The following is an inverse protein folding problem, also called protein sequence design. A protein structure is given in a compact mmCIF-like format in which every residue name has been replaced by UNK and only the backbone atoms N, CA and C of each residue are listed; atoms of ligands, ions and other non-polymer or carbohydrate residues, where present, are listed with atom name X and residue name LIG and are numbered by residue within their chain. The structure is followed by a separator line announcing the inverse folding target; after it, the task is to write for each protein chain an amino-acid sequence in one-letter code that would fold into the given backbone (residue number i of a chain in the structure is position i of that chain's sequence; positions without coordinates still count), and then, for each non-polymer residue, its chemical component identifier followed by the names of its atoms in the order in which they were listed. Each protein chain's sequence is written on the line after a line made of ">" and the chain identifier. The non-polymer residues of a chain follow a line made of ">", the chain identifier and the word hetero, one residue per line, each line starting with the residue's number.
data_IF_669571821096
#
_entry.id   IF_669571821096
#
_cell.length_a   1.000
_cell.length_b   1.000
_cell.length_c   1.000
_cell.angle_alpha   90.00
_cell.angle_beta   90.00
_cell.angle_gamma   90.00
#
_symmetry.space_group_name_H-M   'P 1'
#
loop_
_entity.id
_entity.type
_entity.pdbx_description
1 polymer ?
#
# COMPACT_ATOMS: atom_id res chain seq x y z
N UNK A 1 -70.86 24.63 -12.85
CA UNK A 1 -70.58 25.00 -11.53
C UNK A 1 -69.80 23.84 -10.16
N UNK A 2 -68.82 24.23 -10.76
CA UNK A 2 -68.02 23.58 -9.56
C UNK A 2 -66.51 24.60 -10.17
N UNK A 3 -65.99 25.10 -9.36
CA UNK A 3 -64.92 26.37 -9.75
C UNK A 3 -64.93 27.52 -8.79
N UNK A 4 -65.52 27.38 -7.37
CA UNK A 4 -65.38 28.46 -6.85
C UNK A 4 -64.84 28.41 -5.05
N UNK A 5 -64.16 27.21 -5.04
CA UNK A 5 -63.82 26.90 -3.15
C UNK A 5 -62.33 26.81 -3.41
N UNK A 6 -61.76 27.01 -4.09
CA UNK A 6 -60.05 26.74 -4.06
C UNK A 6 -59.34 28.03 -3.49
N UNK A 7 -59.55 28.78 -3.23
CA UNK A 7 -58.87 30.20 -2.95
C UNK A 7 -58.89 30.32 -1.04
N UNK A 8 -59.60 29.56 -0.78
CA UNK A 8 -60.03 30.36 0.97
C UNK A 8 -59.16 29.52 1.63
N UNK A 9 -58.57 27.81 1.07
CA UNK A 9 -57.68 27.20 1.91
C UNK A 9 -56.04 27.68 1.42
N UNK A 10 -55.75 28.36 1.05
CA UNK A 10 -54.00 28.59 0.76
C UNK A 10 -53.93 29.96 1.53
N UNK A 11 -55.14 30.97 1.85
CA UNK A 11 -54.60 32.03 3.02
C UNK A 11 -54.73 31.54 4.71
N UNK A 12 -55.43 30.93 5.07
CA UNK A 12 -55.17 30.15 6.19
C UNK A 12 -53.95 29.13 6.24
N UNK A 13 -53.69 28.44 5.32
CA UNK A 13 -52.42 27.31 5.17
C UNK A 13 -51.41 29.04 5.52
N UNK A 14 -51.36 29.50 5.19
CA UNK A 14 -49.83 30.97 4.54
C UNK A 14 -50.36 31.11 6.00
N UNK A 15 -51.21 31.95 6.95
CA UNK A 15 -51.15 32.61 7.96
C UNK A 15 -50.37 31.76 9.32
N UNK A 16 -51.32 30.61 9.26
CA UNK A 16 -50.70 29.09 10.26
C UNK A 16 -49.34 29.48 10.52
N UNK A 17 -48.95 28.96 8.80
CA UNK A 17 -47.55 28.89 8.83
C UNK A 17 -46.38 30.01 9.07
N UNK A 18 -46.94 31.19 8.97
CA UNK A 18 -46.46 32.58 9.58
C UNK A 18 -46.69 32.60 11.35
N UNK A 19 -47.85 31.78 11.58
CA UNK A 19 -47.84 32.36 13.22
C UNK A 19 -47.01 30.91 13.83
N UNK A 20 -46.72 29.96 13.61
CA UNK A 20 -46.03 29.12 13.82
C UNK A 20 -44.55 29.36 13.83
N UNK A 21 -44.05 30.06 13.40
CA UNK A 21 -42.47 30.34 12.78
C UNK A 21 -42.50 31.62 14.13
N UNK A 22 -43.16 32.71 14.23
CA UNK A 22 -43.21 33.53 15.35
C UNK A 22 -42.83 32.38 16.42
N UNK A 23 -44.23 31.87 16.91
CA UNK A 23 -44.18 31.07 18.06
C UNK A 23 -42.46 30.32 18.45
N UNK A 24 -42.40 29.46 16.97
CA UNK A 24 -40.62 29.09 17.47
C UNK A 24 -39.69 30.64 17.18
N UNK A 25 -40.01 31.82 16.86
CA UNK A 25 -38.72 32.19 17.15
C UNK A 25 -39.13 33.63 18.64
N UNK A 26 -39.68 33.06 19.29
CA UNK A 26 -40.22 33.83 20.44
C UNK A 26 -39.30 34.60 21.21
N UNK A 27 -37.87 33.61 21.61
CA UNK A 27 -36.34 34.29 21.93
C UNK A 27 -35.94 35.32 21.39
N UNK A 28 -35.71 34.98 19.99
CA UNK A 28 -35.34 36.12 19.38
C UNK A 28 -35.90 37.41 19.50
N UNK A 29 -37.01 36.87 19.37
CA UNK A 29 -37.95 38.43 19.06
C UNK A 29 -37.88 38.96 20.60
N UNK A 30 -38.07 37.96 21.54
CA UNK A 30 -38.12 38.70 23.16
C UNK A 30 -36.45 39.36 22.89
N UNK A 31 -35.89 38.60 22.73
CA UNK A 31 -34.12 39.27 22.57
C UNK A 31 -33.92 40.59 21.62
N UNK A 32 -34.33 40.78 20.94
CA UNK A 32 -34.33 41.78 19.76
C UNK A 32 -35.21 43.30 20.44
N UNK A 33 -36.14 42.93 21.13
CA UNK A 33 -37.41 43.40 21.70
C UNK A 33 -36.44 44.22 23.04
N UNK A 34 -35.55 43.24 24.04
CA UNK A 34 -35.34 43.73 24.94
C UNK A 34 -33.77 44.78 24.45
N UNK A 35 -33.04 44.43 23.17
CA UNK A 35 -32.00 45.65 23.00
C UNK A 35 -32.25 46.76 22.20
N UNK A 36 -33.49 46.22 21.95
CA UNK A 36 -34.49 47.97 21.14
C UNK A 36 -34.84 48.95 22.97
N UNK A 37 -35.12 48.34 23.50
CA UNK A 37 -35.56 48.75 24.84
C UNK A 37 -34.84 49.53 25.51
N UNK A 38 -33.53 48.86 25.84
CA UNK A 38 -32.39 49.48 26.45
C UNK A 38 -31.82 50.02 25.26
N UNK A 39 -31.75 50.54 24.03
CA UNK A 39 -31.34 51.32 22.97
C UNK A 39 -32.06 52.68 23.18
N UNK A 40 -33.35 52.55 23.60
CA UNK A 40 -34.82 53.50 23.73
C UNK A 40 -34.45 54.57 25.29
N UNK A 41 -34.04 53.54 26.33
CA UNK A 41 -33.59 54.09 27.62
C UNK A 41 -32.73 54.53 27.47
N UNK A 42 -31.28 54.24 26.59
CA UNK A 42 -30.27 55.11 26.54
C UNK A 42 -30.49 56.25 25.59
N UNK A 43 -31.80 56.66 25.77
CA UNK A 43 -31.84 57.91 24.54
C UNK A 43 -30.93 57.98 23.51
N UNK A 44 -30.73 57.15 22.54
CA UNK A 44 -30.14 56.45 21.12
C UNK A 44 -30.89 56.61 20.21
N UNK A 45 -31.92 56.30 20.37
CA UNK A 45 -33.43 55.81 19.20
C UNK A 45 -34.65 56.69 19.90
N UNK A 46 -35.29 57.42 19.12
CA UNK A 46 -36.79 57.81 19.10
C UNK A 46 -37.44 56.97 19.32
N UNK A 47 -38.81 57.28 20.20
CA UNK A 47 -39.84 55.77 20.06
C UNK A 47 -40.54 55.50 19.18
N UNK A 48 -40.43 56.19 18.13
CA UNK A 48 -41.09 55.63 16.87
C UNK A 48 -39.88 55.06 15.83
N UNK A 49 -38.44 54.66 15.87
CA UNK A 49 -37.37 54.20 15.14
C UNK A 49 -37.21 52.82 16.01
N UNK A 50 -37.91 52.87 17.44
CA UNK A 50 -37.70 51.91 17.96
C UNK A 50 -38.70 50.55 17.66
N UNK A 51 -40.20 51.34 18.05
CA UNK A 51 -41.17 50.34 17.21
C UNK A 51 -41.23 49.71 15.78
N UNK A 52 -40.35 50.89 14.77
CA UNK A 52 -40.57 50.47 13.62
C UNK A 52 -39.13 49.36 13.30
N UNK A 53 -37.67 49.44 14.19
CA UNK A 53 -36.96 48.61 14.13
C UNK A 53 -37.22 47.19 14.59
N UNK A 54 -37.92 46.92 15.98
CA UNK A 54 -38.73 45.90 16.16
C UNK A 54 -39.76 45.17 15.15
N UNK A 55 -40.48 45.88 14.60
CA UNK A 55 -41.30 45.27 13.65
C UNK A 55 -40.64 44.94 12.31
N UNK A 56 -39.70 45.84 11.88
CA UNK A 56 -39.48 45.24 10.83
C UNK A 56 -38.33 43.85 11.16
N UNK A 57 -37.46 43.68 12.58
CA UNK A 57 -37.17 42.44 12.68
C UNK A 57 -37.99 41.33 12.86
N UNK A 58 -39.31 41.45 13.66
CA UNK A 58 -40.28 40.55 13.39
C UNK A 58 -40.88 40.16 12.40
N UNK A 59 -40.87 40.90 11.29
CA UNK A 59 -41.14 40.24 9.91
C UNK A 59 -40.28 39.69 9.45
N UNK A 60 -38.93 40.00 9.48
CA UNK A 60 -37.36 39.16 8.91
C UNK A 60 -37.58 37.59 9.77
N UNK A 61 -38.27 37.52 11.00
CA UNK A 61 -38.38 36.77 11.75
C UNK A 61 -39.11 35.65 10.45
N UNK A 62 -40.25 36.01 10.41
CA UNK A 62 -41.32 35.33 10.12
C UNK A 62 -41.18 34.98 8.28
N UNK A 63 -40.77 36.15 7.85
CA UNK A 63 -40.20 35.66 6.26
C UNK A 63 -39.18 34.48 5.62
N UNK A 64 -37.60 35.21 7.11
CA UNK A 64 -36.86 34.27 6.99
C UNK A 64 -36.92 32.65 6.81
N UNK A 65 -37.11 32.04 5.70
CA UNK A 65 -36.70 29.79 5.90
C UNK A 65 -35.70 29.66 6.84
N UNK A 66 -35.93 29.21 7.96
CA UNK A 66 -34.98 28.62 8.61
C UNK A 66 -34.39 27.45 7.91
N UNK A 67 -33.73 27.14 7.47
CA UNK A 67 -33.31 25.50 7.51
C UNK A 67 -33.36 25.05 8.35
N UNK A 68 -34.19 24.39 8.56
CA UNK A 68 -34.57 23.00 9.39
C UNK A 68 -33.18 22.72 10.27
N UNK A 69 -32.88 23.44 11.42
CA UNK A 69 -32.15 22.50 12.34
C UNK A 69 -31.78 21.20 11.96
N UNK A 70 -30.72 20.54 11.47
CA UNK A 70 -30.07 19.12 11.31
C UNK A 70 -29.77 18.70 12.66
N UNK A 71 -30.74 18.60 13.10
CA UNK A 71 -30.89 18.25 14.60
C UNK A 71 -32.28 17.64 15.07
N UNK A 72 -33.28 16.78 14.28
CA UNK A 72 -33.79 16.40 14.69
C UNK A 72 -33.71 14.93 14.41
N UNK A 73 -32.72 14.14 14.99
CA UNK A 73 -32.53 12.53 15.64
C UNK A 73 -34.11 12.23 14.87
N UNK A 74 -34.27 12.06 13.62
CA UNK A 74 -34.96 11.57 12.83
C UNK A 74 -35.09 9.89 13.55
N UNK A 75 -35.68 9.45 14.03
CA UNK A 75 -36.16 8.32 14.13
C UNK A 75 -35.73 7.24 12.90
N UNK A 76 -34.83 6.69 13.06
CA UNK A 76 -34.43 5.70 12.21
C UNK A 76 -35.88 5.31 11.41
N UNK A 77 -36.52 5.94 10.26
CA UNK A 77 -37.73 5.33 9.72
C UNK A 77 -37.31 3.06 9.65
N UNK A 78 -38.27 2.93 10.23
CA UNK A 78 -38.00 1.18 10.65
C UNK A 78 -37.63 0.62 9.16
N UNK A 79 -36.87 0.47 9.33
CA UNK A 79 -36.33 -0.86 8.01
C UNK A 79 -36.91 -1.64 7.67
N UNK A 80 -37.07 -1.19 6.22
CA UNK A 80 -38.36 -2.20 5.35
C UNK A 80 -38.03 -3.52 6.28
N UNK A 81 -39.24 -4.07 6.25
CA UNK A 81 -39.36 -5.55 7.11
C UNK A 81 -38.52 -6.21 5.95
N UNK A 82 -37.47 -7.10 6.17
CA UNK A 82 -37.09 -7.99 5.00
C UNK A 82 -37.24 -9.07 4.80
N UNK A 83 -38.55 -8.73 4.79
CA UNK A 83 -39.58 -9.36 3.30
C UNK A 83 -39.94 -8.79 2.34
N UNK A 84 -39.75 -7.62 1.95
CA UNK A 84 -39.48 -6.90 0.70
C UNK A 84 -38.58 -6.94 -0.45
N UNK A 85 -37.15 -7.30 0.21
CA UNK A 85 -36.11 -7.81 0.11
C UNK A 85 -36.58 -9.74 -0.55
N UNK A 86 -36.68 -9.54 -1.74
CA UNK A 86 -36.81 -10.94 -2.24
C UNK A 86 -35.23 -11.45 -1.93
N UNK A 87 -36.00 -12.87 -1.29
CA UNK A 87 -34.31 -13.63 -0.31
C UNK A 87 -33.47 -13.88 -0.97
N UNK A 88 -33.62 -14.30 -2.77
CA UNK A 88 -32.50 -14.05 -3.86
C UNK A 88 -31.61 -13.07 -3.54
N UNK A 89 -32.05 -11.92 -3.36
CA UNK A 89 -30.99 -10.34 -3.62
C UNK A 89 -30.42 -10.50 -2.66
N UNK A 90 -30.60 -10.75 -1.31
CA UNK A 90 -29.69 -10.65 -0.15
C UNK A 90 -28.45 -12.15 -0.21
N UNK A 91 -29.21 -12.85 -0.78
CA UNK A 91 -28.04 -14.33 -0.95
C UNK A 91 -27.17 -13.79 -2.13
N UNK A 92 -28.14 -13.02 -3.17
CA UNK A 92 -26.46 -13.01 -4.22
C UNK A 92 -25.89 -11.65 -3.46
N UNK A 93 -26.09 -11.16 -2.97
CA UNK A 93 -24.96 -9.48 -2.58
C UNK A 93 -24.39 -10.47 -1.27
N UNK A 94 -25.03 -11.38 -0.66
CA UNK A 94 -23.94 -12.11 0.89
C UNK A 94 -22.76 -13.37 -0.36
N UNK A 95 -23.06 -13.75 -1.76
CA UNK A 95 -22.24 -14.23 -2.15
C UNK A 95 -21.34 -13.38 -3.17
N UNK A 96 -21.43 -12.40 -3.29
CA UNK A 96 -20.57 -11.44 -3.55
C UNK A 96 -19.08 -11.39 -2.68
N UNK A 97 -17.52 -11.65 -3.56
CA UNK A 97 -16.35 -11.39 -3.01
C UNK A 97 -16.27 -9.77 -2.68
N UNK A 98 -17.10 -8.77 -3.14
CA UNK A 98 -16.60 -7.55 -2.62
C UNK A 98 -17.88 -6.69 -1.55
N UNK A 99 -17.61 -5.90 -0.79
CA UNK A 99 -18.59 -5.02 -0.54
C UNK A 99 -19.68 -4.16 -1.00
N UNK A 100 -21.04 -4.83 -0.75
CA UNK A 100 -22.19 -4.59 -1.64
C UNK A 100 -23.13 -3.88 -0.63
N UNK A 101 -23.91 -2.70 -1.21
CA UNK A 101 -24.66 -2.28 -0.59
C UNK A 101 -26.13 -2.01 -1.33
N UNK A 102 -27.49 -1.97 -1.10
CA UNK A 102 -28.26 -1.69 -1.67
C UNK A 102 -29.07 -0.29 -0.87
N UNK A 103 -29.10 0.66 -1.61
CA UNK A 103 -30.11 1.64 -1.46
C UNK A 103 -30.64 2.12 -1.94
N UNK A 104 -31.63 3.13 -1.18
CA UNK A 104 -33.06 3.83 -2.15
C UNK A 104 -32.56 4.81 -2.86
N UNK A 105 -33.45 5.46 -3.52
CA UNK A 105 -33.05 7.14 -4.16
C UNK A 105 -32.62 7.91 -3.64
N UNK A 106 -33.37 7.61 -1.84
CA UNK A 106 -32.23 8.77 -1.12
C UNK A 106 -30.85 8.71 -0.58
N UNK A 107 -30.55 7.18 -0.89
CA UNK A 107 -29.05 7.10 -0.66
C UNK A 107 -29.29 6.58 0.91
N UNK A 108 -30.16 6.12 1.24
CA UNK A 108 -30.48 5.39 2.74
C UNK A 108 -29.85 3.65 2.02
N UNK A 109 -29.12 3.36 3.21
CA UNK A 109 -29.08 1.81 2.91
C UNK A 109 -29.65 1.07 3.62
N UNK A 110 -30.31 0.34 2.62
CA UNK A 110 -31.60 -0.94 2.96
C UNK A 110 -30.91 -1.81 3.44
N UNK A 111 -29.93 -2.10 3.36
CA UNK A 111 -29.03 -3.71 2.94
C UNK A 111 -27.00 -3.51 2.78
N UNK A 112 -26.80 -3.66 3.52
CA UNK A 112 -25.22 -4.11 3.34
C UNK A 112 -25.23 -6.04 3.81
N UNK A 113 -24.30 -6.60 2.55
CA UNK A 113 -23.59 -7.25 2.92
C UNK A 113 -22.37 -7.36 4.39
N UNK A 114 -22.19 -8.50 4.93
CA UNK A 114 -21.31 -8.43 5.71
C UNK A 114 -19.73 -7.98 5.66
N UNK A 115 -19.10 -7.76 4.67
CA UNK A 115 -17.72 -7.17 3.51
C UNK A 115 -18.13 -5.87 3.69
N UNK A 116 -19.72 -5.22 3.25
CA UNK A 116 -19.74 -3.64 3.07
C UNK A 116 -19.66 -3.17 4.89
N UNK A 117 -20.32 -3.65 5.42
CA UNK A 117 -20.27 -3.56 7.18
C UNK A 117 -18.96 -3.68 7.48
N UNK A 118 -18.16 -4.59 7.43
CA UNK A 118 -16.94 -5.12 7.88
C UNK A 118 -15.71 -3.73 7.36
N UNK A 119 -15.59 -3.54 6.46
CA UNK A 119 -14.86 -2.25 5.48
C UNK A 119 -15.02 -1.10 5.70
N UNK A 120 -16.37 -0.45 6.01
CA UNK A 120 -17.06 0.52 5.67
C UNK A 120 -17.62 1.01 6.68
N UNK A 121 -18.10 0.11 7.81
CA UNK A 121 -18.93 0.01 9.16
C UNK A 121 -20.01 1.50 9.35
N UNK A 122 -21.19 0.38 7.85
CA UNK A 122 -22.12 1.30 7.44
C UNK A 122 -23.03 0.53 7.43
N UNK A 123 -24.11 0.38 8.37
CA UNK A 123 -25.68 -0.15 8.68
C UNK A 123 -26.62 0.28 7.88
N UNK A 124 -27.71 -0.90 8.10
CA UNK A 124 -28.82 -0.52 7.10
C UNK A 124 -29.35 0.36 8.10
N UNK A 125 -30.56 1.81 7.68
CA UNK A 125 -30.76 2.84 7.72
C UNK A 125 -30.16 4.30 8.00
N UNK A 126 -28.64 4.12 7.63
CA UNK A 126 -28.08 5.06 7.53
C UNK A 126 -28.23 5.60 6.26
N UNK A 127 -27.65 7.00 6.01
CA UNK A 127 -27.14 7.30 4.90
C UNK A 127 -25.51 7.01 4.24
N UNK A 128 -25.27 6.61 3.51
CA UNK A 128 -24.18 6.56 2.51
C UNK A 128 -23.52 7.90 2.93
N UNK A 129 -23.79 8.94 2.42
CA UNK A 129 -22.86 10.34 2.58
C UNK A 129 -22.54 10.49 3.93
N UNK A 130 -23.12 10.12 4.98
CA UNK A 130 -22.70 10.21 6.29
C UNK A 130 -21.69 10.09 6.46
N UNK A 131 -20.65 8.77 5.84
CA UNK A 131 -19.46 8.02 5.82
C UNK A 131 -18.79 8.46 4.73
N UNK A 132 -19.13 8.22 3.44
CA UNK A 132 -18.18 8.23 2.56
C UNK A 132 -18.74 9.75 1.57
N UNK A 133 -18.28 10.49 2.03
CA UNK A 133 -18.46 12.09 1.55
C UNK A 133 -17.39 12.35 0.20
N UNK A 134 -17.54 11.72 -0.57
CA UNK A 134 -16.45 11.93 -2.03
C UNK A 134 -17.73 12.48 -3.17
N UNK A 135 -17.17 13.54 -3.80
CA UNK A 135 -17.60 14.39 -4.16
C UNK A 135 -18.25 13.35 -5.62
N UNK A 136 -17.68 12.98 -6.06
CA UNK A 136 -18.13 12.41 -7.37
C UNK A 136 -18.58 10.89 -7.33
N UNK A 137 -18.54 10.23 -5.73
CA UNK A 137 -19.18 9.52 -5.82
C UNK A 137 -20.61 9.56 -5.52
N UNK A 138 -20.74 10.97 -4.70
CA UNK A 138 -22.33 11.06 -4.65
C UNK A 138 -22.86 11.66 -5.63
N UNK A 139 -22.27 12.51 -7.03
CA UNK A 139 -22.94 12.72 -8.44
C UNK A 139 -22.85 11.39 -9.47
N UNK A 140 -22.18 10.31 -9.07
CA UNK A 140 -22.54 9.34 -10.12
C UNK A 140 -23.67 8.47 -9.39
N UNK A 141 -24.04 8.74 -8.11
CA UNK A 141 -25.44 8.22 -7.10
C UNK A 141 -26.67 8.73 -7.69
N UNK A 142 -26.40 9.81 -7.67
CA UNK A 142 -27.56 11.12 -8.26
C UNK A 142 -27.91 10.73 -9.46
N UNK A 143 -26.88 10.94 -10.36
CA UNK A 143 -27.08 10.29 -11.56
C UNK A 143 -28.29 9.22 -12.06
N UNK A 144 -27.46 7.85 -11.33
CA UNK A 144 -28.46 6.45 -11.45
C UNK A 144 -29.86 6.94 -11.04
N UNK A 145 -29.63 7.35 -9.64
CA UNK A 145 -31.11 7.81 -8.96
C UNK A 145 -32.15 8.68 -9.81
N UNK A 146 -31.65 9.52 -10.98
CA UNK A 146 -32.12 10.33 -11.37
C UNK A 146 -32.48 8.96 -12.90
N UNK A 147 -32.47 8.10 -12.62
CA UNK A 147 -32.69 7.11 -13.84
C UNK A 147 -31.79 6.97 -15.30
N UNK A 148 -30.28 7.77 -14.83
CA UNK A 148 -29.54 7.49 -15.68
C UNK A 148 -28.86 6.18 -15.81
N UNK A 149 -27.90 5.88 -16.84
CA UNK A 149 -27.18 4.53 -17.03
C UNK A 149 -26.23 4.07 -15.65
N UNK A 150 -26.01 3.23 -15.56
CA UNK A 150 -24.32 2.48 -14.50
C UNK A 150 -23.65 3.03 -14.76
N UNK A 151 -23.39 3.69 -13.42
CA UNK A 151 -22.27 4.84 -13.33
C UNK A 151 -20.98 3.39 -12.38
N UNK A 152 -19.45 4.10 -12.94
CA UNK A 152 -18.13 3.75 -12.29
C UNK A 152 -17.60 4.73 -11.69
N UNK A 153 -17.03 4.87 -10.79
CA UNK A 153 -16.45 6.02 -10.34
C UNK A 153 -15.01 5.41 -9.16
N UNK A 154 -14.29 5.98 -9.38
CA UNK A 154 -12.49 5.53 -8.74
C UNK A 154 -12.87 6.81 -7.54
N UNK A 155 -12.23 6.07 -6.54
CA UNK A 155 -12.09 7.52 -5.15
C UNK A 155 -11.03 6.63 -4.16
N UNK A 156 -10.27 7.54 -3.22
CA UNK A 156 -9.45 6.89 -2.74
C UNK A 156 -9.63 7.37 -1.20
N UNK A 157 -8.78 7.05 -0.30
CA UNK A 157 -9.13 7.42 1.30
C UNK A 157 -7.93 7.22 1.70
N UNK A 158 -7.41 8.46 2.52
CA UNK A 158 -5.97 8.39 3.03
C UNK A 158 -5.90 8.28 4.22
N UNK A 159 -6.51 7.79 5.14
CA UNK A 159 -6.71 7.67 6.59
C UNK A 159 -6.63 6.04 7.07
N UNK A 160 -6.08 5.19 7.81
CA UNK A 160 -5.21 5.56 8.05
C UNK A 160 -3.86 5.68 7.10
N UNK A 161 -3.92 4.78 5.41
CA UNK A 161 -3.27 3.96 4.51
C UNK A 161 -3.67 4.75 3.52
N UNK A 162 -3.68 5.14 2.14
CA UNK A 162 -3.89 5.47 1.70
C UNK A 162 -4.54 3.93 0.49
N UNK A 163 -5.75 4.06 0.24
CA UNK A 163 -6.44 2.94 -0.29
C UNK A 163 -7.70 3.32 -1.04
N UNK A 164 -7.74 2.87 -2.31
CA UNK A 164 -7.81 3.14 -3.53
C UNK A 164 -9.27 1.90 -3.85
N UNK A 165 -10.51 2.77 -4.31
CA UNK A 165 -11.46 1.62 -4.31
C UNK A 165 -12.14 2.36 -5.72
N UNK A 166 -12.67 1.22 -6.39
CA UNK A 166 -13.78 1.37 -7.78
C UNK A 166 -14.73 0.94 -7.44
N UNK A 167 -15.99 1.97 -7.33
CA UNK A 167 -17.93 2.08 -6.82
C UNK A 167 -18.13 1.56 -8.32
N UNK A 168 -19.46 0.91 -8.23
CA UNK A 168 -20.15 0.76 -9.47
C UNK A 168 -21.54 1.02 -8.73
N UNK A 169 -22.42 1.62 -9.66
CA UNK A 169 -23.81 2.22 -8.85
C UNK A 169 -24.64 1.61 -10.12
N UNK A 170 -25.21 0.47 -10.05
CA UNK A 170 -26.74 0.30 -10.84
C UNK A 170 -28.06 -0.16 -10.79
N UNK A 171 -29.13 0.70 -10.94
CA UNK A 171 -30.64 0.62 -10.85
C UNK A 171 -30.64 -1.02 -10.65
N UNK A 172 -31.40 -1.66 -9.45
CA UNK A 172 -32.03 -2.90 -9.31
C UNK A 172 -33.48 -2.97 -10.52
N UNK A 173 -33.44 -3.23 -11.30
CA UNK A 173 -35.06 -3.35 -11.94
C UNK A 173 -35.04 -2.11 -12.68
N UNK A 174 -36.79 -1.89 -12.15
CA UNK A 174 -37.51 -1.33 -12.86
C UNK A 174 -38.00 -0.18 -11.19
N UNK A 175 -37.29 -0.98 -10.13
CA UNK A 175 -37.71 -0.39 -8.66
C UNK A 175 -36.58 0.81 -8.24
N UNK A 176 -36.75 1.04 -7.38
CA UNK A 176 -36.45 2.34 -6.16
C UNK A 176 -34.85 1.79 -6.06
N UNK A 177 -34.87 1.21 -6.35
CA UNK A 177 -33.60 0.51 -5.39
C UNK A 177 -32.42 0.68 -6.44
N UNK A 178 -31.17 0.90 -5.73
CA UNK A 178 -29.86 1.29 -6.36
C UNK A 178 -28.88 0.11 -5.71
N UNK A 179 -28.07 -0.78 -6.49
CA UNK A 179 -26.68 -1.72 -6.26
C UNK A 179 -25.26 -1.06 -6.05
N UNK A 180 -24.60 -0.77 -4.86
CA UNK A 180 -23.46 -0.53 -4.94
C UNK A 180 -22.68 -1.35 -4.52
N UNK A 181 -21.73 -1.63 -5.88
CA UNK A 181 -20.28 -2.52 -5.13
C UNK A 181 -18.96 -1.74 -5.42
N UNK A 182 -18.31 -2.26 -3.94
CA UNK A 182 -16.87 -1.13 -3.55
C UNK A 182 -15.82 -2.74 -4.21
N UNK A 183 -15.32 -2.15 -4.68
CA UNK A 183 -14.01 -2.78 -5.37
C UNK A 183 -12.55 -2.12 -4.74
N UNK A 184 -12.09 -2.98 -3.99
CA UNK A 184 -10.88 -2.74 -3.51
C UNK A 184 -9.80 -2.65 -4.58
N UNK A 185 -9.22 -1.63 -5.31
CA UNK A 185 -8.36 -1.68 -5.95
C UNK A 185 -6.87 -1.17 -5.75
N UNK A 186 -6.73 -0.92 -4.08
CA UNK A 186 -5.19 -0.87 -3.95
C UNK A 186 -4.12 -1.72 -4.38
N UNK A 187 -4.12 -3.13 -4.33
CA UNK A 187 -3.43 -3.70 -4.78
C UNK A 187 -2.87 -3.87 -6.10
N UNK A 188 -4.16 -3.68 -6.82
CA UNK A 188 -3.65 -3.36 -8.47
C UNK A 188 -3.06 -2.23 -8.52
N UNK A 189 -3.78 -1.22 -8.30
CA UNK A 189 -3.09 0.35 -8.54
C UNK A 189 -1.39 0.14 -7.68
N UNK A 190 -1.38 -0.13 -6.34
CA UNK A 190 0.24 -0.47 -6.22
C UNK A 190 1.13 -1.10 -7.13
N UNK A 191 0.78 -2.14 -7.48
CA UNK A 191 1.52 -3.00 -8.68
C UNK A 191 1.69 -2.74 -10.01
N UNK A 192 0.65 -1.65 -10.63
CA UNK A 192 0.60 -1.08 -11.29
C UNK A 192 2.12 0.16 -11.30
N UNK A 193 1.67 1.09 -10.30
CA UNK A 193 2.40 2.30 -9.73
C UNK A 193 3.96 1.98 -9.62
N UNK A 194 4.33 0.40 -9.10
CA UNK A 194 5.88 0.06 -8.68
C UNK A 194 6.25 -0.20 -9.96
N UNK A 195 5.19 -0.76 -10.98
CA UNK A 195 5.84 -1.14 -12.85
C UNK A 195 6.47 -0.20 -13.50
N UNK A 196 5.12 0.75 -13.01
CA UNK A 196 5.60 2.70 -13.64
C UNK A 196 6.92 3.04 -13.40
N UNK A 197 7.18 3.40 -12.01
CA UNK A 197 8.07 3.80 -11.11
C UNK A 197 9.54 2.73 -11.41
N UNK A 198 9.19 1.55 -11.87
CA UNK A 198 10.44 0.43 -12.31
C UNK A 198 10.90 0.85 -13.41
N UNK A 199 10.30 1.71 -14.58
CA UNK A 199 10.50 1.03 -15.97
C UNK A 199 10.88 2.86 -15.95
N UNK A 200 10.47 3.92 -15.38
CA UNK A 200 11.31 5.34 -15.06
C UNK A 200 12.15 5.13 -14.61
N UNK A 201 12.46 4.32 -13.59
CA UNK A 201 13.77 4.45 -12.54
C UNK A 201 14.85 3.40 -13.37
N UNK A 202 14.61 2.51 -14.22
CA UNK A 202 15.47 1.93 -15.32
C UNK A 202 15.96 2.39 -16.47
N UNK A 203 15.00 3.53 -16.93
CA UNK A 203 15.52 4.41 -18.14
C UNK A 203 16.48 5.81 -17.46
N UNK A 204 16.23 6.06 -16.22
CA UNK A 204 17.06 7.03 -15.43
C UNK A 204 18.52 6.17 -15.26
N UNK A 205 18.59 4.82 -14.68
CA UNK A 205 20.20 4.34 -14.55
C UNK A 205 20.70 4.10 -15.52
N UNK A 206 20.08 3.63 -16.85
CA UNK A 206 20.65 3.72 -18.41
C UNK A 206 21.04 4.92 -18.65
N UNK A 207 20.18 5.34 -18.61
CA UNK A 207 20.57 6.89 -19.46
C UNK A 207 22.03 7.68 -18.27
N UNK A 208 21.91 7.85 -17.42
CA UNK A 208 22.94 8.39 -16.81
C UNK A 208 24.53 8.12 -17.63
N UNK A 209 24.64 6.45 -17.66
CA UNK A 209 25.99 6.19 -17.89
C UNK A 209 26.20 6.22 -19.53
N UNK A 210 25.03 5.89 -20.20
CA UNK A 210 25.11 6.45 -21.60
C UNK A 210 25.67 7.30 -21.78
N UNK A 211 25.21 8.57 -21.25
CA UNK A 211 25.17 9.68 -21.79
C UNK A 211 26.93 9.99 -21.40
N UNK A 212 27.30 9.49 -20.21
CA UNK A 212 28.76 9.86 -19.64
C UNK A 212 29.68 9.06 -20.75
N UNK A 213 29.31 7.62 -21.26
CA UNK A 213 30.06 7.00 -22.53
C UNK A 213 30.24 8.16 -23.69
N UNK A 214 29.07 9.07 -24.17
CA UNK A 214 28.54 10.07 -25.70
C UNK A 214 29.51 10.50 -25.30
N UNK A 215 29.99 11.66 -23.96
CA UNK A 215 30.72 12.81 -23.58
C UNK A 215 32.33 12.40 -23.67
N UNK A 216 32.57 11.20 -23.48
CA UNK A 216 34.08 10.77 -23.40
C UNK A 216 34.56 10.02 -24.84
N UNK A 217 33.52 9.85 -25.74
CA UNK A 217 33.94 9.71 -26.92
C UNK A 217 34.57 10.87 -27.92
N UNK A 218 33.34 12.22 -27.51
CA UNK A 218 33.28 13.13 -28.11
C UNK A 218 34.73 14.07 -27.51
N UNK A 219 34.86 13.79 -26.20
CA UNK A 219 36.34 14.28 -25.61
C UNK A 219 37.42 13.29 -26.31
N UNK A 220 37.36 12.42 -26.42
CA UNK A 220 38.24 11.81 -27.22
C UNK A 220 38.91 11.72 -28.80
N UNK A 221 37.80 12.43 -29.76
CA UNK A 221 37.36 12.61 -30.83
C UNK A 221 37.80 14.13 -31.08
N UNK A 222 37.95 14.70 -29.80
CA UNK A 222 38.22 16.42 -29.71
C UNK A 222 39.61 16.82 -29.03
N UNK A 223 39.50 17.54 -27.78
CA UNK A 223 40.50 17.72 -27.01
C UNK A 223 41.34 17.34 -25.99
N UNK A 224 41.52 15.71 -26.36
CA UNK A 224 41.96 14.66 -25.72
C UNK A 224 42.58 13.75 -27.09
N UNK A 225 42.18 13.56 -28.38
CA UNK A 225 42.59 13.40 -29.27
C UNK A 225 44.41 12.95 -29.24
N UNK A 226 45.06 13.49 -29.51
CA UNK A 226 46.83 13.03 -28.87
C UNK A 226 47.19 13.31 -27.44
N UNK A 227 46.59 13.17 -26.53
CA UNK A 227 46.86 13.17 -25.15
C UNK A 227 46.66 11.58 -24.82
N UNK A 228 47.99 10.56 -25.25
CA UNK A 228 47.58 9.09 -24.62
C UNK A 228 47.69 9.02 -23.50
N UNK A 229 47.56 9.74 -22.28
CA UNK A 229 47.14 9.83 -20.37
C UNK A 229 46.21 9.77 -20.48
N UNK A 230 45.12 10.28 -21.31
CA UNK A 230 43.51 11.04 -21.36
C UNK A 230 42.76 9.54 -21.76
N UNK A 231 43.53 9.27 -22.80
CA UNK A 231 42.67 8.24 -23.96
C UNK A 231 42.71 6.91 -22.78
N UNK A 232 43.84 6.65 -22.44
CA UNK A 232 43.73 5.35 -21.86
C UNK A 232 43.02 5.58 -20.56
N UNK A 233 42.80 6.63 -19.45
CA UNK A 233 42.12 7.18 -18.85
C UNK A 233 40.87 7.15 -18.82
N UNK A 234 40.57 7.39 -20.05
CA UNK A 234 38.79 7.39 -20.48
C UNK A 234 38.33 6.52 -20.82
N UNK A 235 39.30 5.60 -21.85
CA UNK A 235 38.85 4.51 -22.43
C UNK A 235 38.45 3.02 -20.98
N UNK A 236 39.30 3.57 -20.01
CA UNK A 236 39.05 2.62 -18.49
C UNK A 236 38.04 2.72 -18.05
N UNK A 237 37.56 4.14 -18.00
CA UNK A 237 36.35 4.76 -17.48
C UNK A 237 34.81 4.15 -18.00
N UNK A 238 35.27 4.26 -19.59
CA UNK A 238 33.65 4.28 -20.64
C UNK A 238 33.63 2.44 -20.31
N UNK A 239 35.12 1.22 -20.54
CA UNK A 239 34.55 0.08 -19.64
C UNK A 239 33.99 0.24 -18.73
N UNK A 240 34.08 0.66 -17.47
CA UNK A 240 33.50 0.88 -16.68
C UNK A 240 32.12 0.68 -16.51
N UNK A 241 31.47 1.75 -16.88
CA UNK A 241 30.78 2.05 -17.27
C UNK A 241 29.48 1.26 -18.26
N UNK A 242 30.42 0.73 -19.17
CA UNK A 242 29.91 -0.57 -19.90
C UNK A 242 29.44 -1.43 -19.05
N UNK A 243 30.42 -1.97 -18.66
CA UNK A 243 30.18 -3.18 -17.47
C UNK A 243 29.18 -3.42 -16.42
N UNK A 244 28.71 -1.82 -16.13
CA UNK A 244 27.91 -1.17 -15.07
C UNK A 244 26.45 -1.32 -15.73
N UNK A 245 26.14 -1.07 -17.27
CA UNK A 245 25.09 -1.15 -17.74
C UNK A 245 24.82 -2.71 -18.41
N UNK A 246 26.01 -3.37 -18.43
CA UNK A 246 25.53 -4.88 -18.72
C UNK A 246 24.94 -5.48 -17.65
N UNK A 247 25.16 -5.38 -16.44
CA UNK A 247 24.98 -6.10 -14.86
C UNK A 247 23.62 -5.45 -14.45
N UNK A 248 23.10 -4.01 -14.95
CA UNK A 248 21.83 -3.65 -14.21
C UNK A 248 20.96 -4.74 -15.48
N UNK A 249 21.13 -4.61 -16.92
CA UNK A 249 20.62 -5.26 -17.97
C UNK A 249 20.15 -7.11 -17.46
N UNK A 250 21.33 -7.18 -16.95
CA UNK A 250 20.65 -8.49 -16.63
C UNK A 250 20.17 -9.00 -15.86
N UNK A 251 20.40 -7.68 -14.68
CA UNK A 251 19.61 -7.77 -12.89
C UNK A 251 18.05 -7.29 -13.30
N UNK A 252 17.92 -6.41 -14.84
CA UNK A 252 16.53 -6.23 -15.27
C UNK A 252 15.85 -7.71 -15.61
N UNK A 253 16.40 -8.17 -16.40
CA UNK A 253 15.86 -9.47 -16.94
C UNK A 253 15.93 -10.45 -16.39
N UNK A 254 16.79 -10.64 -14.86
CA UNK A 254 16.35 -12.20 -13.85
C UNK A 254 15.08 -11.65 -13.30
N UNK A 255 15.03 -10.13 -12.69
CA UNK A 255 13.97 -9.69 -12.03
C UNK A 255 12.93 -9.80 -12.99
N UNK A 256 13.03 -9.69 -13.86
CA UNK A 256 11.19 -10.15 -15.23
C UNK A 256 11.31 -11.22 -15.18
N UNK A 257 12.19 -12.65 -15.44
CA UNK A 257 12.15 -13.87 -15.55
C UNK A 257 11.10 -14.71 -14.01
N UNK A 258 11.99 -13.53 -12.88
CA UNK A 258 11.65 -14.31 -11.58
C UNK A 258 9.73 -13.86 -11.24
N UNK A 259 9.33 -12.64 -11.66
CA UNK A 259 8.22 -11.98 -11.67
C UNK A 259 7.10 -12.88 -12.25
N UNK A 260 7.88 -13.46 -13.72
CA UNK A 260 6.73 -13.89 -14.70
C UNK A 260 6.61 -15.16 -13.81
N UNK A 261 7.52 -15.73 -13.26
CA UNK A 261 7.34 -17.38 -12.38
C UNK A 261 6.82 -17.57 -11.09
N UNK A 262 6.60 -15.96 -10.78
CA UNK A 262 6.55 -16.17 -9.00
C UNK A 262 5.29 -17.05 -8.88
N UNK A 263 4.23 -17.66 -9.94
CA UNK A 263 2.91 -18.42 -9.47
C UNK A 263 3.84 -20.09 -9.69
N UNK A 264 4.47 -20.00 -10.14
CA UNK A 264 5.35 -21.43 -10.19
C UNK A 264 6.00 -21.49 -8.89
N UNK A 265 5.85 -22.67 -8.55
CA UNK A 265 6.64 -23.05 -7.41
C UNK A 265 7.77 -24.07 -7.64
N UNK A 266 9.52 -23.41 -7.30
CA UNK A 266 9.98 -24.72 -7.51
C UNK A 266 9.61 -25.71 -6.89
N UNK A 267 10.23 -27.22 -7.42
CA UNK A 267 10.12 -28.58 -6.83
C UNK A 267 11.32 -29.19 -6.62
N UNK A 268 12.74 -28.65 -7.15
CA UNK A 268 14.07 -29.30 -6.99
C UNK A 268 14.37 -29.33 -6.13
N UNK A 269 15.28 -30.47 -5.84
CA UNK A 269 15.94 -30.89 -4.29
C UNK A 269 17.08 -30.00 -4.30
N UNK A 270 17.59 -28.95 -3.90
CA UNK A 270 18.87 -28.20 -3.41
C UNK A 270 19.69 -28.70 -2.38
N UNK A 271 21.09 -28.61 -2.25
CA UNK A 271 21.73 -29.43 -1.42
C UNK A 271 22.53 -27.36 -0.62
N UNK A 272 21.94 -26.95 0.21
CA UNK A 272 22.75 -25.43 0.58
C UNK A 272 23.91 -25.23 0.96
N UNK A 273 24.88 -26.48 1.38
CA UNK A 273 26.06 -26.77 2.08
C UNK A 273 26.87 -26.51 0.13
N UNK A 274 26.72 -27.17 -0.71
CA UNK A 274 27.36 -27.17 -1.91
C UNK A 274 27.35 -25.43 -3.22
N UNK A 275 25.79 -25.30 -2.39
CA UNK A 275 25.30 -24.21 -3.25
C UNK A 275 26.29 -22.78 -2.03
N UNK A 276 26.19 -22.75 -0.91
CA UNK A 276 26.91 -21.95 -0.41
C UNK A 276 28.18 -21.64 -0.31
N UNK A 277 29.05 -23.30 -0.13
CA UNK A 277 30.76 -23.28 -0.57
C UNK A 277 30.61 -22.48 -1.93
N UNK A 278 30.23 -23.01 -2.73
CA UNK A 278 30.90 -22.69 -4.38
C UNK A 278 30.29 -21.29 -4.94
N UNK A 279 29.18 -20.89 -4.02
CA UNK A 279 29.23 -19.16 -4.08
C UNK A 279 30.27 -18.27 -2.96
N UNK A 280 30.53 -18.57 -2.00
CA UNK A 280 32.10 -18.37 -1.54
C UNK A 280 33.09 -18.24 -1.97
N UNK A 281 33.65 -19.64 -2.90
CA UNK A 281 34.41 -19.76 -3.68
C UNK A 281 34.76 -18.82 -4.88
N UNK A 282 33.63 -19.01 -5.44
CA UNK A 282 33.56 -18.49 -6.58
C UNK A 282 33.40 -16.59 -6.61
N UNK A 283 33.11 -16.16 -5.15
CA UNK A 283 33.27 -15.02 -4.83
C UNK A 283 34.65 -14.12 -4.07
N UNK A 284 35.56 -15.10 -3.67
CA UNK A 284 37.32 -15.00 -3.18
C UNK A 284 37.59 -14.64 -3.71
N UNK A 285 38.04 -14.39 -4.96
CA UNK A 285 38.82 -13.28 -5.52
C UNK A 285 38.37 -11.86 -5.68
N UNK A 286 37.25 -11.45 -5.61
CA UNK A 286 36.55 -10.51 -5.37
C UNK A 286 36.72 -9.52 -3.74
N UNK A 287 36.51 -10.66 -3.29
CA UNK A 287 37.23 -10.43 -1.34
C UNK A 287 37.93 -10.19 -1.46
N UNK A 288 39.19 -10.98 -2.08
CA UNK A 288 40.70 -10.55 -1.83
C UNK A 288 41.01 -9.20 -2.82
N UNK A 289 40.64 -8.39 -3.50
CA UNK A 289 40.62 -7.41 -4.20
C UNK A 289 39.96 -6.23 -3.23
N UNK A 290 39.11 -6.72 -2.84
CA UNK A 290 38.40 -5.56 -1.64
C UNK A 290 39.36 -5.52 -0.38
N UNK A 291 39.85 -6.48 0.01
CA UNK A 291 40.77 -6.80 1.60
C UNK A 291 39.66 -7.26 1.99
N UNK A 292 38.78 -7.92 1.82
CA UNK A 292 38.02 -9.11 3.15
C UNK A 292 38.38 -10.31 2.74
N UNK A 293 38.26 -11.09 3.89
CA UNK A 293 38.14 -12.63 4.01
C UNK A 293 36.68 -13.05 4.32
N UNK A 294 36.24 -14.70 3.57
CA UNK A 294 35.43 -14.90 3.71
C UNK A 294 35.22 -16.12 4.82
N UNK A 295 34.53 -15.91 5.67
CA UNK A 295 34.88 -17.24 6.62
C UNK A 295 33.49 -17.88 6.21
N UNK A 296 33.65 -19.23 5.80
CA UNK A 296 32.84 -20.13 6.02
C UNK A 296 32.39 -20.86 7.15
N UNK A 297 31.26 -21.12 7.90
CA UNK A 297 31.05 -22.11 9.06
C UNK A 297 29.87 -22.76 8.21
N UNK A 298 29.81 -23.44 7.19
CA UNK A 298 29.08 -25.16 6.91
C UNK A 298 29.15 -26.17 7.43
N UNK A 299 28.02 -26.98 7.60
CA UNK A 299 28.44 -28.02 8.29
C UNK A 299 28.66 -29.41 7.29
N UNK A 300 29.00 -30.59 7.81
CA UNK A 300 29.85 -31.70 6.64
C UNK A 300 28.73 -32.48 6.03
N UNK A 301 28.07 -32.43 6.58
CA UNK A 301 26.24 -33.07 6.08
C UNK A 301 25.48 -32.40 5.39
N UNK A 302 25.17 -32.18 4.09
CA UNK A 302 24.44 -31.94 3.30
C UNK A 302 22.85 -31.16 3.68
N UNK A 303 22.50 -30.01 3.50
CA UNK A 303 21.16 -29.48 4.23
C UNK A 303 20.55 -29.35 3.00
N UNK A 304 19.67 -30.23 2.78
CA UNK A 304 18.70 -30.45 1.43
C UNK A 304 17.61 -28.84 1.63
N UNK A 305 17.06 -28.16 0.92
CA UNK A 305 15.71 -27.57 0.82
C UNK A 305 15.45 -27.84 -0.59
N UNK A 306 13.74 -27.32 -1.07
CA UNK A 306 13.26 -27.45 -2.07
C UNK A 306 13.64 -26.41 -2.49
N UNK A 307 13.91 -26.30 -4.21
CA UNK A 307 14.21 -24.97 -4.69
C UNK A 307 15.16 -24.94 -5.76
N UNK A 308 15.27 -24.34 -6.45
CA UNK A 308 15.77 -23.93 -7.93
C UNK A 308 17.03 -23.40 -7.82
N UNK A 309 18.24 -24.10 -7.98
CA UNK A 309 20.07 -24.01 -7.59
C UNK A 309 20.20 -22.94 -8.12
N UNK A 310 20.14 -22.44 -9.52
CA UNK A 310 20.16 -21.37 -10.07
C UNK A 310 19.96 -20.13 -9.41
N UNK A 311 18.56 -19.69 -9.13
CA UNK A 311 18.08 -19.10 -8.30
C UNK A 311 18.66 -18.43 -6.85
N UNK A 312 19.24 -20.15 -6.10
CA UNK A 312 19.40 -19.79 -4.91
C UNK A 312 20.81 -19.48 -4.82
N UNK A 313 21.43 -20.08 -5.70
CA UNK A 313 23.11 -19.06 -6.10
C UNK A 313 23.33 -17.82 -6.50
N UNK A 314 21.82 -17.49 -7.00
CA UNK A 314 21.88 -15.61 -7.22
C UNK A 314 21.43 -15.08 -6.06
N UNK A 315 21.01 -15.65 -5.23
CA UNK A 315 20.33 -15.41 -3.61
C UNK A 315 21.96 -15.00 -3.35
N UNK A 316 22.73 -15.81 -2.81
CA UNK A 316 23.53 -16.22 -2.12
C UNK A 316 25.14 -15.26 -2.50
N UNK A 317 24.96 -15.27 -4.29
CA UNK A 317 25.92 -14.22 -4.72
C UNK A 317 25.81 -12.35 -4.72
N UNK A 318 24.38 -12.04 -4.61
CA UNK A 318 24.08 -10.92 -4.02
C UNK A 318 24.19 -10.60 -2.49
N UNK A 319 23.79 -11.92 -1.76
CA UNK A 319 23.93 -11.17 -0.17
C UNK A 319 25.66 -11.05 0.02
N UNK A 320 26.44 -12.44 -0.42
CA UNK A 320 27.84 -12.16 0.42
C UNK A 320 28.49 -11.09 -0.72
N UNK A 321 28.46 -11.15 -1.92
CA UNK A 321 28.72 -9.82 -2.70
C UNK A 321 28.43 -8.38 -2.15
N UNK A 322 27.53 -8.06 -1.48
CA UNK A 322 27.04 -7.18 -1.02
C UNK A 322 27.68 -7.05 0.60
N UNK A 323 27.81 -8.18 1.42
CA UNK A 323 28.42 -7.94 2.24
C UNK A 323 29.75 -7.71 1.86
N UNK A 324 30.54 -8.54 1.11
CA UNK A 324 32.20 -8.08 0.94
C UNK A 324 32.16 -6.50 0.57
N UNK A 325 31.11 -5.90 -0.18
CA UNK A 325 30.95 -4.54 -0.94
C UNK A 325 31.32 -3.49 0.60
N UNK A 326 30.08 -3.67 1.16
CA UNK A 326 30.00 -2.49 2.35
C UNK A 326 30.41 -3.52 3.21
N UNK A 327 30.98 -4.61 3.91
CA UNK A 327 31.88 -4.74 5.01
C UNK A 327 33.60 -4.34 4.95
N UNK A 328 33.91 -3.73 3.89
CA UNK A 328 35.26 -3.45 3.59
C UNK A 328 35.71 -3.06 4.89
N UNK A 329 35.16 -2.23 5.79
CA UNK A 329 35.82 -1.48 7.46
C UNK A 329 35.93 -2.54 7.68
N UNK A 330 35.47 -4.00 8.25
CA UNK A 330 35.75 -5.13 8.92
C UNK A 330 36.48 -6.42 8.53
N UNK A 331 36.97 -5.76 7.42
CA UNK A 331 38.05 -6.70 6.41
C UNK A 331 37.93 -8.78 6.77
N UNK A 332 36.44 -8.69 6.89
CA UNK A 332 35.64 -10.25 7.02
C UNK A 332 34.59 -10.16 6.73
N UNK A 333 34.13 -11.26 6.17
CA UNK A 333 32.72 -11.94 6.40
C UNK A 333 31.98 -12.86 6.35
N UNK A 334 31.41 -13.87 7.30
CA UNK A 334 31.25 -14.81 8.18
C UNK A 334 29.68 -14.84 7.72
N UNK A 335 29.68 -16.47 6.57
CA UNK A 335 28.61 -16.85 6.03
C UNK A 335 28.60 -18.38 7.13
N UNK A 336 27.61 -18.32 7.74
CA UNK A 336 27.19 -19.55 8.91
C UNK A 336 26.03 -20.59 8.02
N UNK A 337 26.17 -21.83 7.79
CA UNK A 337 25.16 -22.55 7.51
C UNK A 337 24.21 -23.41 8.70
N UNK A 338 23.27 -23.55 9.17
CA UNK A 338 22.59 -24.48 10.58
C UNK A 338 21.69 -25.17 9.73
N UNK A 339 21.18 -26.15 10.51
CA UNK A 339 19.50 -26.71 10.64
C UNK A 339 18.83 -25.36 11.29
N UNK A 340 17.96 -25.08 10.84
CA UNK A 340 17.18 -24.42 12.20
C UNK A 340 15.87 -24.88 12.88
N UNK A 341 15.86 -24.23 13.80
CA UNK A 341 14.97 -24.78 14.85
C UNK A 341 13.51 -24.71 14.40
N UNK A 342 12.79 -25.64 15.09
CA UNK A 342 11.10 -25.71 14.61
C UNK A 342 10.98 -25.98 13.05
N UNK A 343 9.45 -24.87 12.83
CA UNK A 343 9.04 -25.57 11.41
C UNK A 343 10.22 -24.66 10.28
N UNK A 344 11.38 -24.56 10.74
CA UNK A 344 11.98 -23.73 9.67
C UNK A 344 13.12 -24.90 8.85
N UNK A 345 13.54 -25.66 7.99
CA UNK A 345 14.52 -26.39 7.71
C UNK A 345 15.35 -26.10 7.47
N UNK A 346 16.50 -24.61 7.11
CA UNK A 346 17.33 -24.59 7.44
C UNK A 346 17.34 -22.80 7.66
N UNK A 347 18.78 -22.77 8.52
CA UNK A 347 19.03 -20.77 8.33
C UNK A 347 20.43 -20.50 7.80
N UNK A 348 20.56 -19.68 6.60
CA UNK A 348 21.94 -19.38 6.21
C UNK A 348 22.11 -17.78 6.80
N UNK A 349 23.27 -17.22 7.53
CA UNK A 349 23.35 -15.86 7.76
C UNK A 349 24.42 -15.39 7.32
N UNK A 350 24.64 -14.37 6.97
CA UNK A 350 25.49 -13.58 6.20
C UNK A 350 25.82 -12.25 7.02
N UNK A 351 27.07 -12.51 7.67
CA UNK A 351 27.64 -11.25 9.08
C UNK A 351 28.49 -10.66 8.01
N UNK A 352 28.63 -9.10 7.83
CA UNK A 352 29.43 -7.96 7.99
C UNK A 352 29.40 -7.50 8.76
N UNK A 353 30.80 -6.57 8.75
CA UNK A 353 31.62 -5.83 10.09
C UNK A 353 31.66 -4.52 9.18
N UNK A 354 30.79 -4.00 8.62
CA UNK A 354 30.87 -3.03 8.25
C UNK A 354 30.08 -1.50 8.55
N UNK A 355 29.75 -0.68 8.08
CA UNK A 355 29.22 0.45 9.26
C UNK A 355 28.00 0.32 9.73
N UNK A 356 27.40 -0.60 9.39
CA UNK A 356 25.51 -0.92 9.41
C UNK A 356 25.19 -0.27 8.88
N UNK A 357 23.63 -0.17 9.13
CA UNK A 357 22.54 0.21 8.47
C UNK A 357 21.91 0.92 9.46
N UNK A 358 21.01 2.03 9.30
CA UNK A 358 19.86 3.14 10.21
C UNK A 358 18.92 2.21 10.14
N UNK A 359 18.52 2.01 11.22
CA UNK A 359 16.82 1.11 11.26
C UNK A 359 15.82 1.51 10.62
N UNK A 360 15.91 2.84 9.98
CA UNK A 360 14.87 3.49 9.27
C UNK A 360 14.75 3.22 7.69
N UNK A 361 16.04 2.48 7.80
CA UNK A 361 16.49 2.24 5.90
C UNK A 361 16.39 1.06 5.63
N UNK A 362 15.88 -0.21 6.92
CA UNK A 362 16.08 -1.56 6.71
C UNK A 362 14.93 -2.04 6.17
N UNK A 363 13.92 -1.39 6.49
CA UNK A 363 12.46 -2.00 5.70
C UNK A 363 12.42 -1.56 4.00
N UNK A 364 13.27 -0.91 3.66
CA UNK A 364 13.53 -0.35 2.15
C UNK A 364 14.52 -0.50 1.48
N UNK A 365 15.50 -1.33 2.01
CA UNK A 365 16.31 -2.24 1.67
C UNK A 365 16.09 -3.34 0.08
N UNK A 366 14.88 -3.70 0.27
CA UNK A 366 14.52 -4.56 -0.59
C UNK A 366 13.79 -4.11 -2.00
N UNK A 367 13.24 -2.39 -1.30
CA UNK A 367 12.59 -1.84 -2.46
C UNK A 367 13.40 -1.95 -3.73
N UNK A 368 12.90 -1.76 -5.34
CA UNK A 368 13.73 -1.65 -6.73
C UNK A 368 13.94 -0.23 -6.18
N UNK A 369 16.00 -0.45 -6.84
CA UNK A 369 16.52 0.80 -7.49
C UNK A 369 16.78 2.02 -6.05
N UNK A 370 16.42 0.54 -4.52
CA UNK A 370 17.00 1.33 -3.46
C UNK A 370 17.94 1.76 -2.43
N UNK A 371 18.78 2.44 -2.31
CA UNK A 371 20.20 2.73 -2.05
C UNK A 371 20.00 3.47 -0.79
N UNK A 372 20.41 3.55 0.33
CA UNK A 372 21.14 4.23 1.72
C UNK A 372 21.75 5.09 1.43
N UNK A 373 22.85 5.19 0.70
CA UNK A 373 23.36 6.61 0.51
C UNK A 373 23.74 6.32 -1.19
N UNK A 374 23.21 7.71 -2.17
CA UNK A 374 23.79 7.28 -2.96
C UNK A 374 25.23 7.46 -3.44
N UNK A 375 25.83 8.59 -2.98
CA UNK A 375 27.08 8.59 -3.76
C UNK A 375 28.08 7.22 -2.99
N UNK A 376 27.86 7.02 -1.97
CA UNK A 376 29.06 5.75 -1.41
C UNK A 376 28.27 4.37 -2.08
N UNK A 377 27.18 4.16 -2.76
CA UNK A 377 26.90 2.99 -3.53
C UNK A 377 27.40 3.17 -5.05
N UNK A 378 27.13 4.61 -5.42
CA UNK A 378 28.30 4.92 -6.35
C UNK A 378 29.62 4.20 -6.85
N UNK A 379 30.01 4.47 -5.97
CA UNK A 379 31.79 4.48 -5.42
C UNK A 379 31.58 2.59 -5.58
N UNK A 380 30.80 2.09 -4.60
CA UNK A 380 30.54 0.05 -4.90
C UNK A 380 29.54 -0.51 -5.86
N UNK A 381 29.19 0.39 -7.10
CA UNK A 381 28.78 0.00 -7.98
C UNK A 381 28.07 -0.77 -8.13
N UNK A 382 26.69 -0.30 -7.21
CA UNK A 382 25.46 -1.01 -6.67
C UNK A 382 24.36 -0.50 -7.99
N UNK A 383 23.50 -1.67 -8.22
CA UNK A 383 22.50 -1.45 -9.14
C UNK A 383 21.30 -1.12 -8.18
N UNK A 384 20.86 -1.35 -7.12
CA UNK A 384 19.78 -1.27 -6.24
C UNK A 384 18.84 -2.05 -6.80
N UNK A 385 19.02 -3.30 -7.14
CA UNK A 385 18.38 -4.53 -7.81
C UNK A 385 18.29 -5.61 -7.01
N UNK A 386 19.77 -6.24 -6.35
CA UNK A 386 20.22 -7.26 -6.22
C UNK A 386 19.25 -7.59 -5.24
N UNK A 387 18.82 -7.23 -3.93
CA UNK A 387 18.22 -7.28 -2.56
C UNK A 387 16.86 -7.66 -3.10
N UNK A 388 16.38 -6.51 -4.22
CA UNK A 388 14.46 -6.65 -4.72
C UNK A 388 14.73 -8.50 -5.61
N UNK A 389 15.85 -8.54 -6.31
CA UNK A 389 15.98 -9.95 -6.78
C UNK A 389 16.08 -11.13 -5.72
N UNK A 390 16.74 -10.82 -4.67
CA UNK A 390 16.66 -11.81 -3.23
C UNK A 390 15.31 -11.84 -2.79
N UNK A 391 14.40 -10.42 -2.39
CA UNK A 391 13.40 -11.22 -2.34
C UNK A 391 12.41 -11.53 -2.88
N UNK A 392 12.33 -11.54 -4.23
CA UNK A 392 11.43 -12.27 -5.12
C UNK A 392 11.77 -13.54 -5.41
N UNK A 393 13.14 -14.00 -5.28
CA UNK A 393 13.31 -15.67 -5.12
C UNK A 393 12.98 -16.17 -4.04
N UNK A 394 13.62 -15.70 -2.43
CA UNK A 394 13.12 -16.26 -1.91
C UNK A 394 11.58 -16.41 -1.28
N UNK A 395 10.87 -15.19 -1.66
CA UNK A 395 9.22 -15.08 -1.82
C UNK A 395 8.71 -16.19 -2.42
N UNK A 396 9.25 -16.62 -3.93
CA UNK A 396 9.06 -18.30 -4.89
C UNK A 396 9.21 -19.48 -3.94
N UNK A 397 10.41 -19.21 -2.98
CA UNK A 397 10.51 -20.60 -2.11
C UNK A 397 10.34 -20.57 -0.88
N UNK A 398 9.43 -19.89 -0.61
CA UNK A 398 8.98 -19.51 1.01
C UNK A 398 9.32 -18.98 1.51
N UNK A 399 10.98 -18.86 1.51
CA UNK A 399 11.87 -18.65 2.67
C UNK A 399 11.48 -17.01 3.06
N UNK A 400 12.36 -16.90 4.23
CA UNK A 400 12.70 -15.37 4.91
C UNK A 400 13.60 -14.50 4.57
N UNK A 401 13.61 -13.61 4.46
CA UNK A 401 14.84 -13.20 4.70
C UNK A 401 14.49 -11.87 5.78
N UNK A 402 15.57 -11.94 6.90
CA UNK A 402 15.65 -11.10 7.82
C UNK A 402 17.08 -10.51 7.98
N UNK A 403 17.16 -9.16 8.39
CA UNK A 403 18.08 -8.53 8.24
C UNK A 403 18.20 -7.63 9.53
N UNK A 404 19.33 -8.00 10.13
CA UNK A 404 19.67 -6.90 11.45
C UNK A 404 21.31 -6.11 11.37
N UNK A 405 20.80 -5.49 11.85
CA UNK A 405 22.22 -3.89 12.00
C UNK A 405 21.98 -3.30 13.14
N UNK A 406 22.90 -2.98 12.92
CA UNK A 406 23.54 -1.55 14.44
C UNK A 406 24.92 -0.91 13.53
N UNK A 407 24.51 0.57 13.81
CA UNK A 407 25.68 1.78 12.99
C UNK A 407 26.71 1.30 13.71
N UNK A 408 27.74 1.07 13.07
CA UNK A 408 29.44 0.54 13.73
C UNK A 408 29.49 -0.77 14.34
N UNK A 409 28.41 -1.79 14.08
CA UNK A 409 28.66 -3.34 14.42
C UNK A 409 28.23 -4.26 13.35
N UNK A 410 28.24 -3.50 11.88
CA UNK A 410 28.13 -3.92 10.60
C UNK A 410 26.26 -4.37 10.58
N UNK A 411 26.45 -5.32 9.61
CA UNK A 411 25.20 -6.03 9.50
C UNK A 411 25.31 -7.39 9.38
N UNK A 412 23.84 -8.52 9.67
CA UNK A 412 23.56 -9.37 9.52
C UNK A 412 22.32 -9.87 8.38
N UNK A 413 22.21 -10.65 7.09
CA UNK A 413 20.87 -10.90 6.41
C UNK A 413 20.98 -12.49 6.58
N UNK A 414 19.77 -12.45 7.26
CA UNK A 414 19.70 -13.98 7.57
C UNK A 414 18.70 -14.53 6.62
N UNK A 415 18.92 -16.04 5.72
CA UNK A 415 18.08 -16.38 4.89
C UNK A 415 17.33 -17.81 6.13
N UNK A 416 15.96 -17.78 6.07
CA UNK A 416 15.45 -18.87 6.62
C UNK A 416 14.44 -19.46 5.96
N UNK A 417 14.75 -20.73 5.30
CA UNK A 417 13.79 -21.97 4.68
C UNK A 417 12.90 -22.96 5.37
N UNK A 418 11.76 -23.19 4.68
CA UNK A 418 10.72 -24.03 5.37
C UNK A 418 11.50 -25.40 5.32
N UNK A 419 11.15 -26.45 6.30
CA UNK A 419 11.29 -27.59 6.23
C UNK A 419 10.29 -28.34 4.87
N UNK A 420 11.37 -29.25 4.40
CA UNK A 420 10.78 -29.77 3.39
C UNK A 420 9.37 -30.82 4.06
N UNK A 421 8.49 -30.71 3.13
CA UNK A 421 7.32 -31.18 3.41
C UNK A 421 7.53 -33.07 3.68
N UNK A 422 7.34 -33.34 4.97
CA UNK A 422 7.59 -34.88 5.24
C UNK A 422 8.73 -35.45 5.59
N UNK A 423 10.02 -34.28 5.70
CA UNK A 423 11.60 -34.36 6.19
C UNK A 423 11.53 -33.89 7.74
N UNK A 424 12.40 -34.73 8.26
CA UNK A 424 13.13 -34.27 9.26
C UNK A 424 14.03 -34.24 8.77
N UNK A 425 14.76 -33.01 8.67
CA UNK A 425 16.17 -32.75 8.68
C UNK A 425 17.25 -33.81 9.48
N UNK A 426 17.29 -34.73 8.25
CA UNK A 426 18.43 -35.69 8.68
C UNK A 426 19.99 -35.27 9.72
N UNK A 427 19.65 -35.04 10.85
CA UNK A 427 21.19 -34.92 11.92
C UNK A 427 21.72 -36.34 11.57
N UNK A 428 22.66 -36.37 10.66
CA UNK A 428 23.12 -37.90 10.51
C UNK A 428 24.31 -37.78 11.96
N UNK A 429 24.28 -37.02 12.69
CA UNK A 429 25.02 -37.16 13.78
C UNK A 429 24.56 -38.36 15.30
N UNK A 430 23.49 -38.92 14.83
CA UNK A 430 23.05 -39.58 16.07
C UNK A 430 22.54 -41.35 15.26
N UNK A 431 23.58 -42.09 14.82
CA UNK A 431 23.57 -43.12 14.62
C UNK A 431 24.90 -44.03 15.09
N UNK A 432 25.15 -44.17 16.80
CA UNK A 432 26.48 -44.52 17.28
C UNK A 432 25.70 -44.52 18.85
N UNK A 433 24.56 -45.65 18.94
CA UNK A 433 24.19 -46.10 20.08
C UNK A 433 23.16 -47.39 19.90
N UNK A 434 24.23 -48.55 20.07
CA UNK A 434 23.61 -49.64 19.38
C UNK A 434 22.43 -49.90 20.74
N UNK A 435 21.53 -50.28 20.32
CA UNK A 435 20.07 -51.00 20.85
C UNK A 435 20.45 -52.41 20.66
N UNK A 436 21.15 -52.58 22.10
CA UNK A 436 20.73 -53.98 22.42
C UNK A 436 19.29 -54.70 22.95
N UNK A 437 19.13 -55.30 22.90
CA UNK A 437 17.85 -56.02 23.28
C UNK A 437 17.82 -56.42 24.54
N UNK A 438 17.50 -56.04 25.79
CA UNK A 438 17.64 -56.44 26.63
C UNK A 438 16.57 -57.90 26.94
N UNK A 439 16.63 -59.15 27.05
CA UNK A 439 15.91 -60.39 27.03
C UNK A 439 15.57 -60.22 28.69
N UNK A 440 15.01 -60.24 29.11
CA UNK A 440 13.74 -60.72 30.27
C UNK A 440 13.91 -62.76 30.62
N UNK A 441 14.90 -63.00 31.06
CA UNK A 441 14.49 -64.05 32.12
C UNK A 441 13.07 -63.73 33.19
#
# INVERSE_FOLDING_TARGET
>A
MAAANSGYGEGEAVVARLLSRLVEGRWLIAAAALVVAVLYLANALAAHVAVLTWLAFAVAVALVPRARAIGEARTPEPAMPATQFGDQVRVFADALPNPCFILDRRGTVRYANERAVAAFAIHPGEALTFRLRVPDLIAAFDAVAKGGPPARVEFSERVPTERYFGAWFARLGEGDLIVLIIEDMSERRNADRVRVDFVANASHELRTPLASLAGFVETLQGPARDDPKARERFLAIMREQADRMSRLVNDLLSLSRIEMKAHVRPSGSVDLVAVVSHVADSLEPLARDLGVAIETKVPEAPITVVGDRDELTQVFENLIENACKYGQGGKRVIVTLAPAAGPSGAQVAIRDFGPGIPEEHIPRLTERFYRVDVEDSRRHRGTGLGLAIVKHILARHHARLSITSRLGEGATFTVMFPAPPGGRVVNAARNGETDQPLRLS
#
